data_IF_973264079579
#
_entry.id   IF_973264079579
#
_cell.length_a   1.000
_cell.length_b   1.000
_cell.length_c   1.000
_cell.angle_alpha   90.00
_cell.angle_beta   90.00
_cell.angle_gamma   90.00
#
_symmetry.space_group_name_H-M   'P 1'
#
loop_
_entity.id
_entity.type
_entity.pdbx_description
1 polymer ?
#
# COMPACT_ATOMS: atom_id res chain seq x y z
N UNK A 1 39.64 51.46 -46.50
CA UNK A 1 38.46 51.55 -46.68
C UNK A 1 38.56 50.38 -45.27
N UNK A 2 37.79 50.75 -43.95
CA UNK A 2 38.27 50.68 -42.73
C UNK A 2 36.62 50.37 -42.85
N UNK A 3 36.39 48.76 -42.53
CA UNK A 3 34.90 48.31 -42.00
C UNK A 3 34.86 48.51 -40.73
N UNK A 4 34.19 49.08 -40.08
CA UNK A 4 33.98 49.04 -38.69
C UNK A 4 32.81 47.90 -38.55
N UNK A 5 33.37 47.08 -38.18
CA UNK A 5 32.30 45.94 -37.50
C UNK A 5 31.89 46.46 -36.42
N UNK A 6 30.75 46.61 -36.38
CA UNK A 6 29.74 46.91 -34.92
C UNK A 6 29.61 45.80 -33.92
N UNK A 7 30.15 45.33 -32.76
CA UNK A 7 30.24 44.59 -32.12
C UNK A 7 28.55 45.00 -31.20
N UNK A 8 28.22 43.65 -31.65
CA UNK A 8 26.57 43.70 -30.96
C UNK A 8 26.64 43.48 -29.85
N UNK A 9 25.68 44.20 -29.12
CA UNK A 9 26.08 44.35 -27.05
C UNK A 9 25.70 42.65 -26.81
N UNK A 10 26.24 41.81 -26.14
CA UNK A 10 26.11 40.81 -25.91
C UNK A 10 24.92 40.44 -24.49
N UNK A 11 24.42 39.88 -24.62
CA UNK A 11 23.31 39.58 -23.21
C UNK A 11 23.31 40.43 -22.11
N UNK A 12 22.59 41.72 -22.05
CA UNK A 12 22.91 42.28 -20.83
C UNK A 12 22.78 41.29 -19.38
N UNK A 13 23.41 40.98 -18.91
CA UNK A 13 23.47 40.34 -17.75
C UNK A 13 23.27 41.10 -16.68
N UNK A 14 22.06 41.95 -16.76
CA UNK A 14 21.87 42.92 -15.69
C UNK A 14 21.42 42.15 -14.62
N UNK A 15 21.87 42.53 -13.10
CA UNK A 15 21.70 41.84 -11.96
C UNK A 15 19.89 41.59 -11.70
N UNK A 16 19.67 42.59 -12.13
CA UNK A 16 18.22 42.78 -12.10
C UNK A 16 17.43 41.15 -12.53
N UNK A 17 17.67 40.91 -14.11
CA UNK A 17 17.28 39.97 -14.59
C UNK A 17 17.71 38.46 -14.16
N UNK A 18 18.62 38.45 -13.68
CA UNK A 18 19.48 37.30 -12.75
C UNK A 18 18.29 37.00 -11.08
N UNK A 19 17.89 38.53 -11.01
CA UNK A 19 16.84 38.42 -9.59
C UNK A 19 15.60 37.61 -9.95
N UNK A 20 15.19 38.19 -11.35
CA UNK A 20 13.99 37.99 -11.42
C UNK A 20 14.64 36.45 -11.54
N UNK A 21 15.14 35.82 -12.28
CA UNK A 21 14.91 34.24 -12.63
C UNK A 21 15.50 33.92 -11.75
N UNK A 22 16.09 33.98 -10.41
CA UNK A 22 15.95 33.11 -9.49
C UNK A 22 14.43 33.40 -8.25
N UNK A 23 13.77 34.48 -8.38
CA UNK A 23 12.80 34.44 -8.22
C UNK A 23 11.49 33.46 -8.67
N UNK A 24 11.56 33.54 -9.63
CA UNK A 24 10.61 32.61 -10.69
C UNK A 24 10.85 31.14 -10.30
N UNK A 25 12.07 30.73 -9.86
CA UNK A 25 12.51 29.29 -9.79
C UNK A 25 11.95 29.06 -8.38
N UNK A 26 12.54 30.57 -7.13
CA UNK A 26 12.00 30.18 -5.82
C UNK A 26 10.40 30.16 -5.95
N UNK A 27 9.87 30.72 -6.49
CA UNK A 27 7.61 30.49 -6.84
C UNK A 27 7.74 29.19 -7.00
N UNK A 28 7.78 28.85 -8.76
CA UNK A 28 7.69 27.47 -9.07
C UNK A 28 8.29 25.93 -7.70
N UNK A 29 9.45 26.54 -7.34
CA UNK A 29 9.81 25.40 -6.36
C UNK A 29 8.86 25.17 -4.97
N UNK A 30 7.94 26.49 -4.46
CA UNK A 30 7.15 26.56 -3.40
C UNK A 30 5.72 26.43 -3.62
N UNK A 31 5.75 26.14 -4.99
CA UNK A 31 4.36 26.04 -5.81
C UNK A 31 4.31 24.47 -5.53
N UNK A 32 5.56 23.86 -6.01
CA UNK A 32 5.82 22.41 -6.26
C UNK A 32 5.21 21.39 -4.87
N UNK A 33 6.52 22.24 -4.01
CA UNK A 33 6.13 21.74 -2.54
C UNK A 33 4.75 21.90 -1.67
N UNK A 34 4.02 22.79 -2.31
CA UNK A 34 2.95 22.73 -1.75
C UNK A 34 2.06 21.91 -2.40
N UNK A 35 1.78 21.79 -3.47
CA UNK A 35 0.93 20.41 -4.44
C UNK A 35 1.60 19.34 -3.99
N UNK A 36 3.14 19.40 -3.97
CA UNK A 36 3.61 17.81 -3.16
C UNK A 36 2.56 17.46 -1.46
N UNK A 37 2.83 18.77 -0.87
CA UNK A 37 2.24 18.86 0.39
C UNK A 37 0.41 18.48 0.74
N UNK A 38 -0.26 19.11 -0.38
CA UNK A 38 -1.70 18.57 -0.55
C UNK A 38 -1.76 17.64 -1.07
N UNK A 39 -0.87 16.73 -1.52
CA UNK A 39 -0.64 15.59 -2.41
C UNK A 39 -1.03 14.70 -1.28
N UNK A 40 0.10 14.93 -0.37
CA UNK A 40 0.68 14.07 0.56
C UNK A 40 -0.68 13.93 1.65
N UNK A 41 -1.24 15.17 2.33
CA UNK A 41 -2.32 15.11 3.08
C UNK A 41 -3.87 14.43 2.22
N UNK A 42 -4.00 14.58 1.04
CA UNK A 42 -4.90 13.54 0.71
C UNK A 42 -4.96 12.14 0.61
N UNK A 43 -3.35 11.78 0.12
CA UNK A 43 -2.88 10.35 0.56
C UNK A 43 -2.83 9.67 2.09
N UNK A 44 -3.17 10.93 2.79
CA UNK A 44 -3.01 9.85 4.19
C UNK A 44 -4.37 9.74 4.75
N UNK A 45 -4.85 8.31 5.02
CA UNK A 45 -5.71 7.42 4.97
C UNK A 45 -6.71 8.13 6.23
N UNK A 46 -7.31 8.66 6.09
CA UNK A 46 -8.60 9.08 6.55
C UNK A 46 -8.98 8.39 7.93
N UNK A 47 -8.33 7.15 7.35
CA UNK A 47 -9.07 5.85 8.45
C UNK A 47 -8.69 5.52 9.81
N UNK A 48 -7.81 6.25 10.12
CA UNK A 48 -7.69 6.35 11.74
C UNK A 48 -8.73 7.22 12.78
N UNK A 49 -8.68 8.38 12.07
CA UNK A 49 -9.66 9.10 13.10
C UNK A 49 -11.33 8.53 12.66
N UNK A 50 -11.99 8.45 11.83
CA UNK A 50 -12.92 7.81 11.56
C UNK A 50 -13.09 6.38 12.78
N UNK A 51 -12.34 5.70 12.82
CA UNK A 51 -11.95 4.28 13.75
C UNK A 51 -12.22 5.02 15.38
N UNK A 52 -11.55 5.72 15.32
CA UNK A 52 -11.25 6.36 17.08
C UNK A 52 -12.82 7.04 17.42
N UNK A 53 -13.64 7.65 16.54
CA UNK A 53 -14.76 8.78 17.36
C UNK A 53 -15.61 6.94 17.05
N UNK A 54 -15.31 6.58 16.30
CA UNK A 54 -16.77 4.96 16.42
C UNK A 54 -16.31 3.96 17.60
N UNK A 55 -15.04 4.34 17.80
CA UNK A 55 -14.45 2.85 19.06
C UNK A 55 -14.97 3.77 20.48
N UNK A 56 -15.10 5.27 20.61
CA UNK A 56 -15.36 6.10 21.87
C UNK A 56 -16.64 5.68 21.89
N UNK A 57 -17.61 5.39 21.18
CA UNK A 57 -19.35 5.25 21.05
C UNK A 57 -19.75 4.01 21.43
N UNK A 58 -18.80 2.74 21.28
CA UNK A 58 -19.34 1.31 21.69
C UNK A 58 -19.06 1.40 23.26
N UNK A 59 -20.17 0.45 23.89
CA UNK A 59 -20.09 -0.37 24.71
C UNK A 59 -19.06 -1.20 24.72
N UNK A 60 -17.82 -0.90 25.96
CA UNK A 60 -17.20 -2.03 26.03
C UNK A 60 -17.73 -3.26 25.88
N UNK A 61 -18.57 -4.01 26.09
CA UNK A 61 -18.84 -5.36 26.30
C UNK A 61 -19.29 -5.71 24.66
N UNK A 62 -19.72 -5.02 23.79
CA UNK A 62 -19.54 -4.75 22.79
C UNK A 62 -18.36 -5.17 21.79
N UNK A 63 -17.74 -4.09 21.90
CA UNK A 63 -16.08 -4.38 21.50
C UNK A 63 -15.17 -5.36 22.27
N UNK A 64 -15.65 -6.46 23.25
CA UNK A 64 -14.90 -7.41 23.71
C UNK A 64 -15.66 -8.77 23.26
N UNK A 65 -16.75 -8.64 22.68
CA UNK A 65 -17.54 -9.56 22.01
C UNK A 65 -17.32 -9.55 20.96
N UNK A 66 -17.11 -8.54 19.71
CA UNK A 66 -16.63 -8.70 18.35
C UNK A 66 -14.91 -8.69 17.93
N UNK A 67 -14.36 -8.62 19.24
CA UNK A 67 -12.47 -9.11 19.42
C UNK A 67 -12.39 -10.38 19.88
N UNK A 68 -13.85 -10.94 19.84
CA UNK A 68 -13.58 -12.78 19.97
C UNK A 68 -14.27 -13.28 18.97
N UNK A 69 -14.12 -12.68 17.52
CA UNK A 69 -14.52 -13.40 16.28
C UNK A 69 -13.10 -14.31 16.17
N UNK A 70 -12.77 -15.98 15.97
CA UNK A 70 -12.06 -16.83 15.61
C UNK A 70 -10.88 -16.39 15.31
N UNK A 71 -10.32 -16.01 16.01
CA UNK A 71 -8.75 -15.94 15.47
C UNK A 71 -7.96 -16.66 14.27
N UNK A 72 -8.51 -16.24 13.18
CA UNK A 72 -7.53 -17.32 11.79
C UNK A 72 -6.48 -16.87 11.54
N UNK A 73 -5.86 -17.65 11.31
CA UNK A 73 -4.11 -18.17 10.86
C UNK A 73 -4.00 -18.47 9.61
N UNK A 74 -2.79 -17.81 8.83
CA UNK A 74 -2.26 -18.39 7.90
C UNK A 74 -1.24 -19.13 8.28
N UNK A 75 -1.14 -20.32 7.73
CA UNK A 75 0.27 -21.20 7.53
C UNK A 75 0.65 -21.78 6.58
N UNK A 76 1.51 -20.94 6.44
CA UNK A 76 2.34 -21.61 5.43
C UNK A 76 2.65 -23.19 4.93
N UNK A 77 2.45 -23.42 3.93
CA UNK A 77 2.59 -24.84 3.00
C UNK A 77 3.28 -25.24 1.99
N UNK A 78 3.51 -23.86 1.30
CA UNK A 78 4.57 -23.93 0.31
C UNK A 78 5.12 -22.41 0.08
N UNK A 79 6.15 -22.24 -0.02
CA UNK A 79 7.36 -23.43 -0.64
C UNK A 79 7.86 -24.41 0.90
N UNK A 80 8.63 -25.56 0.89
CA UNK A 80 8.85 -26.46 1.87
C UNK A 80 10.08 -25.63 2.55
N UNK A 81 10.78 -24.98 2.84
CA UNK A 81 11.36 -23.99 3.22
C UNK A 81 11.20 -22.83 4.16
N UNK A 82 9.95 -22.83 3.92
CA UNK A 82 9.15 -21.61 4.70
C UNK A 82 8.02 -22.37 5.16
N UNK A 83 8.06 -23.69 5.38
CA UNK A 83 6.54 -23.96 5.89
C UNK A 83 6.84 -24.25 7.30
N UNK A 84 5.40 -24.31 7.82
CA UNK A 84 5.04 -23.81 9.47
C UNK A 84 5.18 -22.22 9.81
N UNK A 85 5.50 -21.44 9.40
CA UNK A 85 5.11 -20.13 9.38
C UNK A 85 4.04 -19.75 9.92
N UNK A 86 3.78 -19.22 10.42
CA UNK A 86 2.36 -18.56 11.02
C UNK A 86 1.96 -17.62 11.10
N UNK A 87 1.46 -16.61 10.59
CA UNK A 87 0.64 -15.32 10.27
C UNK A 87 -0.51 -15.00 10.91
N UNK A 88 -0.80 -14.47 12.17
CA UNK A 88 -1.99 -14.11 12.54
C UNK A 88 -2.87 -12.64 11.76
N UNK A 89 -3.98 -13.42 11.12
CA UNK A 89 -5.00 -12.26 10.52
C UNK A 89 -5.81 -11.84 11.49
N UNK A 90 -5.39 -10.29 11.49
CA UNK A 90 -5.97 -9.49 12.55
C UNK A 90 -7.15 -9.13 11.77
N UNK A 91 -8.09 -8.29 12.10
CA UNK A 91 -9.19 -7.10 11.38
C UNK A 91 -8.94 -6.76 9.35
N UNK A 92 -7.67 -6.47 9.45
CA UNK A 92 -7.21 -6.55 7.75
C UNK A 92 -5.54 -6.81 8.14
N UNK A 93 -5.34 -7.25 7.43
CA UNK A 93 -3.64 -7.85 6.69
C UNK A 93 -3.34 -7.57 5.42
N UNK A 94 -2.39 -7.40 4.85
CA UNK A 94 -1.74 -6.54 3.48
C UNK A 94 -0.99 -8.21 3.61
N UNK A 95 -0.40 -9.33 2.25
CA UNK A 95 0.23 -10.26 1.86
C UNK A 95 0.88 -9.68 0.73
N UNK A 96 1.99 -9.40 0.65
CA UNK A 96 2.97 -9.60 -0.61
C UNK A 96 4.44 -9.39 -0.21
N UNK A 97 4.96 -8.87 -1.57
CA UNK A 97 6.65 -8.68 -1.45
C UNK A 97 7.71 -8.00 -0.78
N UNK A 98 6.78 -6.95 -0.07
CA UNK A 98 6.96 -5.89 0.34
C UNK A 98 7.17 -5.90 1.84
N UNK A 99 8.12 -5.60 2.64
CA UNK A 99 8.09 -5.79 4.06
C UNK A 99 7.43 -4.85 4.74
N UNK A 100 6.64 -4.02 4.46
CA UNK A 100 5.41 -3.44 4.71
C UNK A 100 4.41 -4.19 5.20
N UNK A 101 4.44 -5.14 4.64
CA UNK A 101 3.32 -6.44 4.64
C UNK A 101 2.70 -6.84 5.96
N UNK A 102 1.75 -7.11 6.46
CA UNK A 102 1.90 -7.84 7.69
C UNK A 102 1.91 -9.05 7.71
N UNK A 103 1.40 -9.53 6.44
CA UNK A 103 2.43 -11.06 5.72
C UNK A 103 3.33 -10.80 4.87
N UNK A 104 4.49 -10.73 5.11
CA UNK A 104 5.63 -10.38 4.21
C UNK A 104 6.09 -11.45 3.49
N UNK A 105 5.99 -11.81 2.58
CA UNK A 105 6.87 -13.19 1.55
C UNK A 105 7.53 -12.84 0.88
N UNK A 106 9.10 -11.92 1.06
CA UNK A 106 10.04 -11.21 0.36
C UNK A 106 10.78 -12.61 -0.37
N UNK A 107 10.75 -12.93 0.01
CA UNK A 107 10.95 -14.79 -0.46
C UNK A 107 11.01 -15.17 -1.88
N UNK A 108 9.42 -14.83 -2.23
CA UNK A 108 8.56 -15.33 -3.48
C UNK A 108 8.70 -14.10 -4.38
N UNK A 109 9.24 -14.33 -5.73
CA UNK A 109 9.98 -13.49 -6.74
C UNK A 109 8.20 -13.44 -7.48
N UNK A 110 7.11 -14.43 -7.27
CA UNK A 110 5.93 -14.49 -7.93
C UNK A 110 5.19 -13.83 -7.29
N UNK A 111 5.37 -12.56 -6.25
CA UNK A 111 4.32 -12.09 -5.89
C UNK A 111 4.38 -10.68 -6.04
N UNK A 112 3.88 -9.87 -5.90
CA UNK A 112 3.70 -8.68 -6.24
C UNK A 112 3.93 -7.99 -5.07
N UNK A 113 4.46 -6.44 -4.83
CA UNK A 113 5.08 -5.73 -3.51
C UNK A 113 4.03 -5.61 -2.72
N UNK A 114 2.42 -5.40 -3.06
CA UNK A 114 1.33 -5.37 -2.77
C UNK A 114 0.62 -6.46 -3.21
N UNK A 115 0.18 -7.54 -3.03
CA UNK A 115 -0.19 -8.56 -4.30
C UNK A 115 -1.66 -9.11 -3.64
N UNK A 116 -2.14 -9.26 -2.28
CA UNK A 116 -3.65 -9.20 -1.64
C UNK A 116 -3.67 -8.80 -0.57
N UNK A 117 -5.18 -8.90 0.07
CA UNK A 117 -5.39 -8.27 1.13
C UNK A 117 -6.55 -8.89 1.77
N UNK A 118 -6.44 -9.66 3.01
CA UNK A 118 -7.46 -10.10 3.87
C UNK A 118 -8.07 -8.91 4.68
N UNK A 119 -9.40 -9.59 4.87
CA UNK A 119 -10.07 -7.95 5.84
C UNK A 119 -11.45 -9.20 6.40
N UNK A 120 -11.54 -8.49 7.78
CA UNK A 120 -13.27 -8.86 8.18
C UNK A 120 -14.35 -8.35 7.78
N UNK A 121 -15.35 -8.85 6.92
CA UNK A 121 -16.69 -8.27 6.89
C UNK A 121 -17.66 -8.93 7.43
N UNK A 122 -18.34 -8.61 8.14
CA UNK A 122 -19.87 -9.21 9.25
C UNK A 122 -19.26 -10.48 9.86
N UNK A 123 -18.06 -10.45 10.48
CA UNK A 123 -17.90 -11.76 11.00
C UNK A 123 -16.74 -12.39 10.00
N UNK A 124 -16.84 -12.81 8.90
CA UNK A 124 -16.14 -13.99 8.16
C UNK A 124 -14.88 -12.99 7.67
N UNK A 125 -14.06 -13.66 7.09
CA UNK A 125 -12.73 -13.54 6.41
C UNK A 125 -12.92 -13.61 4.94
N UNK A 126 -12.06 -12.45 4.76
CA UNK A 126 -12.18 -12.13 3.24
C UNK A 126 -10.93 -12.02 2.22
N UNK A 127 -11.23 -12.47 1.00
CA UNK A 127 -9.52 -11.99 0.36
C UNK A 127 -9.71 -10.87 -1.00
N UNK A 128 -8.99 -10.23 -1.13
CA UNK A 128 -8.99 -9.60 -1.94
C UNK A 128 -7.95 -9.73 -3.04
N UNK A 129 -7.62 -9.46 -4.52
CA UNK A 129 -6.34 -8.97 -5.04
C UNK A 129 -6.11 -7.84 -5.29
N UNK A 130 -5.17 -7.21 -5.06
CA UNK A 130 -4.78 -5.64 -5.34
C UNK A 130 -4.24 -5.57 -6.74
N UNK A 131 -4.36 -6.29 -7.78
CA UNK A 131 -4.04 -5.70 -9.07
C UNK A 131 -2.58 -6.77 -9.05
N UNK A 132 -2.47 -7.73 -8.50
CA UNK A 132 -1.49 -8.29 -7.99
C UNK A 132 -0.61 -8.66 -10.04
N UNK A 133 0.50 -9.49 -10.21
CA UNK A 133 0.85 -9.52 -11.81
C UNK A 133 0.47 -11.16 -12.09
N UNK A 134 0.43 -11.90 -11.21
CA UNK A 134 0.32 -13.66 -11.16
C UNK A 134 -1.48 -14.08 -10.51
N UNK A 135 -1.89 -12.86 -9.92
CA UNK A 135 -3.20 -13.59 -9.59
C UNK A 135 -3.49 -13.75 -7.99
N UNK A 136 -4.64 -13.83 -7.45
CA UNK A 136 -4.32 -14.66 -6.43
C UNK A 136 -5.34 -15.62 -6.12
N UNK A 137 -5.44 -17.36 -5.70
CA UNK A 137 -5.88 -18.40 -5.76
C UNK A 137 -6.85 -18.63 -4.32
N UNK A 138 -8.14 -19.50 -4.85
CA UNK A 138 -8.72 -19.77 -3.61
C UNK A 138 -8.88 -21.15 -4.03
N UNK A 139 -8.65 -22.29 -3.06
CA UNK A 139 -8.21 -23.76 -3.45
C UNK A 139 -8.40 -24.04 -5.45
N UNK A 140 -7.22 -23.66 -5.54
CA UNK A 140 -7.07 -23.70 -7.35
C UNK A 140 -7.87 -22.75 -7.84
N UNK A 141 -8.68 -22.30 -7.29
CA UNK A 141 -9.60 -21.14 -8.14
C UNK A 141 -9.06 -19.82 -8.23
N UNK A 142 -8.78 -19.35 -9.64
CA UNK A 142 -8.41 -17.44 -9.40
C UNK A 142 -10.04 -16.18 -8.76
N UNK A 143 -9.11 -15.98 -7.93
CA UNK A 143 -10.30 -15.36 -8.34
C UNK A 143 -10.47 -13.29 -9.12
N UNK A 144 -11.70 -13.27 -9.04
CA UNK A 144 -11.88 -11.75 -9.67
C UNK A 144 -12.41 -10.86 -9.06
N UNK A 145 -12.82 -11.25 -7.87
CA UNK A 145 -13.58 -10.48 -7.15
C UNK A 145 -13.05 -10.80 -5.56
N UNK A 146 -13.64 -10.09 -4.51
CA UNK A 146 -13.27 -10.62 -3.20
C UNK A 146 -14.23 -12.11 -2.54
N UNK A 147 -13.07 -12.94 -2.12
CA UNK A 147 -13.91 -14.25 -2.25
C UNK A 147 -13.57 -14.29 -0.22
N UNK A 148 -14.73 -14.79 -0.01
CA UNK A 148 -14.50 -15.44 1.24
C UNK A 148 -14.02 -16.31 1.52
N UNK A 149 -13.34 -16.61 2.41
CA UNK A 149 -12.43 -17.94 3.07
C UNK A 149 -12.94 -18.43 4.09
N UNK A 150 -12.53 -19.67 4.57
CA UNK A 150 -13.14 -20.58 5.79
C UNK A 150 -11.94 -21.19 5.83
N UNK A 151 -12.26 -21.72 7.27
CA UNK A 151 -10.89 -22.69 8.08
C UNK A 151 -10.55 -23.56 6.97
N UNK A 152 -9.24 -24.56 6.79
CA UNK A 152 -9.35 -25.43 5.93
C UNK A 152 -8.98 -25.20 4.16
N UNK A 153 -9.08 -23.54 3.75
CA UNK A 153 -9.49 -23.10 2.68
C UNK A 153 -7.60 -22.89 2.43
N UNK A 154 -7.36 -23.00 0.99
CA UNK A 154 -5.45 -22.89 0.86
C UNK A 154 -5.85 -21.79 -0.49
N UNK A 155 -4.97 -21.06 0.31
CA UNK A 155 -4.83 -19.03 -0.36
C UNK A 155 -3.45 -19.44 -0.92
N UNK A 156 -3.56 -19.14 -2.01
CA UNK A 156 -2.21 -18.92 -2.89
C UNK A 156 -2.16 -17.52 -3.52
N UNK A 157 -0.78 -16.90 -2.82
CA UNK A 157 -0.39 -15.54 -3.69
C UNK A 157 0.98 -15.79 -4.06
N UNK A 158 1.24 -15.60 -5.49
CA UNK A 158 2.50 -16.11 -6.07
C UNK A 158 2.61 -17.63 -5.92
N UNK A 159 3.81 -17.63 -5.74
CA UNK A 159 4.31 -19.11 -5.23
C UNK A 159 3.97 -19.77 -4.10
N UNK A 160 4.06 -18.75 -3.10
CA UNK A 160 3.16 -19.11 -1.77
C UNK A 160 1.88 -19.39 -1.07
N UNK A 161 1.37 -20.82 -0.74
CA UNK A 161 0.34 -21.53 -0.68
C UNK A 161 0.16 -21.39 1.04
N UNK A 162 -0.70 -20.76 1.48
CA UNK A 162 -1.49 -20.77 2.85
C UNK A 162 -2.24 -21.99 3.06
N UNK A 163 -2.58 -22.54 3.95
CA UNK A 163 -3.89 -22.76 5.14
C UNK A 163 -4.31 -21.96 5.49
N UNK A 164 -5.83 -21.84 5.78
CA UNK A 164 -6.63 -21.00 6.72
C UNK A 164 -6.20 -21.97 8.13
N UNK A 165 -5.79 -21.60 8.85
CA UNK A 165 -6.16 -22.13 10.22
C UNK A 165 -6.59 -21.21 11.26
N UNK A 166 -6.87 -22.08 12.70
CA UNK A 166 -6.73 -21.42 13.98
C UNK A 166 -5.35 -21.19 14.48
#
# INVERSE_FOLDING_TARGET
MHLYAAALPGPANTPVLRALEYGVILLLWLFFMWVVRAVWIEVRPLKRKRRRERDDDLDPAIVGKARRGKRLRLHVVRPEEHEGRIYDVGEEVTVGRAAGCGVPIDYDTFASNLHARLFRLDGDLWVEDLGSTNGTWVNTERIAERTRIEKGDLLQVGGTVFEVGK
#
